data_IF_724094511749
#
_entry.id   IF_724094511749
#
_cell.length_a   1.000
_cell.length_b   1.000
_cell.length_c   1.000
_cell.angle_alpha   90.00
_cell.angle_beta   90.00
_cell.angle_gamma   90.00
#
_symmetry.space_group_name_H-M   'P 1'
#
loop_
_entity.id
_entity.type
_entity.pdbx_description
1 polymer ?
#
# COMPACT_ATOMS: atom_id res chain seq x y z
N UNK A 1 3.10 19.62 -15.79
CA UNK A 1 2.86 19.87 -13.94
C UNK A 1 3.19 18.46 -13.86
N UNK A 2 4.12 18.35 -12.65
CA UNK A 2 4.29 16.95 -12.19
C UNK A 2 3.47 16.87 -11.45
N UNK A 3 2.50 15.82 -11.70
CA UNK A 3 1.31 15.10 -10.79
C UNK A 3 2.12 14.28 -9.81
N UNK A 4 2.20 15.09 -8.18
CA UNK A 4 2.42 13.96 -7.32
C UNK A 4 1.66 13.04 -7.07
N UNK A 5 2.45 11.99 -7.13
CA UNK A 5 1.49 10.63 -6.62
C UNK A 5 1.57 10.50 -5.65
N UNK A 6 -0.25 10.45 -4.89
CA UNK A 6 -0.55 10.21 -3.48
C UNK A 6 -0.49 8.49 -3.37
N UNK A 7 0.19 8.64 -1.87
CA UNK A 7 0.24 7.39 -1.45
C UNK A 7 -0.26 6.89 0.18
N UNK A 8 -0.31 6.16 0.60
CA UNK A 8 -0.41 6.01 2.20
C UNK A 8 0.51 6.60 3.38
N UNK A 9 0.00 6.71 4.33
CA UNK A 9 0.39 6.83 5.98
C UNK A 9 0.54 5.57 6.50
N UNK A 10 1.58 5.54 7.57
CA UNK A 10 1.29 3.97 8.13
C UNK A 10 0.53 3.44 8.76
N UNK A 11 -0.67 5.32 9.51
CA UNK A 11 -1.86 4.78 9.92
C UNK A 11 -3.04 4.38 9.42
N UNK A 12 -3.03 5.21 8.03
CA UNK A 12 -3.88 4.39 6.82
C UNK A 12 -3.41 3.14 6.84
N UNK A 13 -2.64 2.94 6.23
CA UNK A 13 -2.05 0.94 6.00
C UNK A 13 -2.23 0.16 7.59
N UNK A 14 -2.34 0.99 8.98
CA UNK A 14 -2.65 0.15 9.74
C UNK A 14 -4.29 0.08 10.10
N UNK A 15 -4.95 1.29 9.73
CA UNK A 15 -6.25 1.31 9.75
C UNK A 15 -7.18 0.03 8.86
N UNK A 16 -6.62 0.23 7.43
CA UNK A 16 -7.07 -0.36 5.95
C UNK A 16 -6.83 -2.04 6.68
N UNK A 17 -5.68 -2.59 7.52
CA UNK A 17 -5.18 -3.84 7.64
C UNK A 17 -6.02 -4.43 8.79
N UNK A 18 -6.55 -3.21 9.69
CA UNK A 18 -7.13 -3.83 11.38
C UNK A 18 -8.58 -4.14 10.47
N UNK A 19 -8.99 -3.24 9.45
CA UNK A 19 -10.48 -3.05 8.74
C UNK A 19 -10.56 -4.63 8.15
N UNK A 20 -9.74 -4.72 7.31
CA UNK A 20 -9.38 -6.11 7.17
C UNK A 20 -9.71 -7.09 7.64
N UNK A 21 -8.92 -7.47 8.76
CA UNK A 21 -9.11 -8.09 9.54
C UNK A 21 -10.29 -8.77 10.31
N UNK A 22 -10.86 -7.41 10.14
CA UNK A 22 -12.04 -7.41 10.93
C UNK A 22 -13.16 -8.61 10.25
N UNK A 23 -12.71 -8.53 8.87
CA UNK A 23 -13.84 -9.26 7.50
C UNK A 23 -13.37 -10.39 7.36
N UNK A 24 -12.04 -10.64 7.10
CA UNK A 24 -11.24 -12.26 6.76
C UNK A 24 -10.61 -13.10 7.91
N UNK A 25 -10.57 -13.37 7.83
CA UNK A 25 -9.49 -14.67 8.92
C UNK A 25 -7.98 -14.29 8.70
N UNK A 26 -7.69 -13.43 9.55
CA UNK A 26 -6.36 -13.15 9.03
C UNK A 26 -5.82 -12.47 10.52
N UNK A 27 -4.50 -12.28 10.98
CA UNK A 27 -4.45 -11.86 12.04
C UNK A 27 -2.96 -10.67 11.57
N UNK A 28 -3.21 -9.59 11.86
CA UNK A 28 -1.69 -8.69 11.89
C UNK A 28 -0.47 -8.91 12.53
N UNK A 29 0.64 -9.32 12.18
CA UNK A 29 1.62 -9.52 12.39
C UNK A 29 2.93 -8.94 12.72
N UNK A 30 2.99 -8.17 11.62
CA UNK A 30 4.35 -7.26 11.66
C UNK A 30 4.27 -5.68 11.42
N UNK A 31 3.55 -4.90 12.51
CA UNK A 31 3.50 -3.43 12.24
C UNK A 31 4.45 -2.47 11.55
N UNK A 32 5.59 -2.91 11.55
CA UNK A 32 7.11 -2.87 10.87
C UNK A 32 6.40 -2.65 8.73
N UNK A 33 6.16 -4.11 8.97
CA UNK A 33 5.56 -4.07 7.79
C UNK A 33 4.79 -2.74 6.80
N UNK A 34 3.63 -2.73 7.88
CA UNK A 34 2.88 -1.47 7.06
C UNK A 34 3.73 -0.14 7.16
N UNK A 35 4.60 0.20 7.87
CA UNK A 35 5.27 1.32 7.99
C UNK A 35 5.81 0.76 6.34
N UNK A 36 6.63 0.00 6.16
CA UNK A 36 7.34 -0.46 4.89
C UNK A 36 6.60 -0.20 3.71
N UNK A 37 4.99 -0.51 3.77
CA UNK A 37 4.32 -0.67 2.78
C UNK A 37 3.78 1.05 2.49
N UNK A 38 3.37 1.59 3.15
CA UNK A 38 3.31 3.08 3.32
C UNK A 38 4.63 4.08 2.17
N UNK A 39 6.02 3.60 3.01
CA UNK A 39 7.16 3.73 2.35
C UNK A 39 7.34 3.37 0.89
N UNK A 40 6.97 2.55 0.31
CA UNK A 40 6.94 2.06 -0.67
C UNK A 40 5.81 2.67 -1.11
N UNK A 41 4.35 3.42 -0.81
CA UNK A 41 3.71 3.59 -2.34
C UNK A 41 4.07 5.09 -1.73
N UNK A 42 4.60 5.89 -1.16
CA UNK A 42 5.53 7.48 -1.19
C UNK A 42 6.58 7.68 -1.44
N UNK A 43 7.67 6.56 -2.20
CA UNK A 43 8.69 6.34 -2.55
C UNK A 43 9.25 7.54 -3.47
N UNK A 44 10.10 8.48 -3.26
CA UNK A 44 10.79 9.55 -3.81
C UNK A 44 12.46 9.84 -3.72
N UNK A 45 12.74 10.01 -4.71
CA UNK A 45 14.49 10.47 -4.45
C UNK A 45 14.46 11.74 -5.22
N UNK A 46 15.02 12.38 -4.18
CA UNK A 46 15.38 13.84 -4.41
C UNK A 46 14.24 14.72 -5.32
N UNK A 47 12.84 14.33 -4.67
CA UNK A 47 11.72 14.84 -5.66
C UNK A 47 11.34 14.32 -6.47
N UNK A 48 11.84 12.94 -6.92
CA UNK A 48 11.91 12.21 -8.26
C UNK A 48 10.72 10.98 -7.70
N UNK A 49 9.33 10.84 -8.52
CA UNK A 49 8.92 9.40 -8.04
C UNK A 49 9.19 8.60 -7.90
N UNK A 50 9.58 7.28 -7.45
CA UNK A 50 9.98 6.01 -7.90
C UNK A 50 9.38 5.34 -8.81
N UNK A 51 7.89 5.96 -9.27
CA UNK A 51 6.91 5.24 -10.34
C UNK A 51 6.70 6.48 -11.16
N UNK A 52 6.57 5.72 -12.13
CA UNK A 52 6.23 6.26 -13.83
C UNK A 52 4.89 6.79 -13.85
N UNK A 53 3.92 6.17 -13.18
CA UNK A 53 2.24 5.86 -13.34
C UNK A 53 1.44 5.47 -12.13
N UNK A 54 0.63 6.44 -11.47
CA UNK A 54 -0.37 5.79 -10.55
C UNK A 54 -0.87 3.67 -10.31
N UNK A 55 -0.46 3.51 -11.53
CA UNK A 55 -0.36 1.79 -12.13
C UNK A 55 0.96 1.25 -11.79
N UNK A 56 2.17 1.71 -11.61
CA UNK A 56 3.43 1.07 -11.31
C UNK A 56 3.41 1.33 -9.78
N UNK A 57 2.97 2.33 -9.42
CA UNK A 57 2.90 2.54 -7.74
C UNK A 57 2.49 1.78 -7.32
N UNK A 58 0.92 1.37 -7.64
CA UNK A 58 -0.09 0.39 -6.44
C UNK A 58 0.86 -1.26 -7.05
N UNK A 59 1.02 -0.98 -8.59
CA UNK A 59 1.99 -2.60 -8.21
C UNK A 59 2.60 -2.78 -7.41
N UNK A 60 3.63 -1.80 -7.41
CA UNK A 60 4.40 -1.88 -6.31
C UNK A 60 4.36 -1.96 -5.02
N UNK A 61 3.17 -1.48 -4.84
CA UNK A 61 2.55 -1.43 -2.87
C UNK A 61 1.92 -2.90 -3.09
N UNK A 62 1.39 -3.77 -4.01
CA UNK A 62 0.48 -4.76 -4.34
C UNK A 62 1.89 -6.23 -3.62
N UNK A 63 3.21 -5.63 -5.04
CA UNK A 63 4.33 -7.18 -4.80
C UNK A 63 5.05 -6.69 -3.13
N UNK A 64 5.01 -5.61 -2.62
CA UNK A 64 5.45 -4.92 -1.50
C UNK A 64 5.15 -5.87 -0.36
N UNK A 65 3.49 -6.00 -0.55
CA UNK A 65 2.43 -6.46 0.60
C UNK A 65 2.67 -8.01 0.46
N UNK A 66 2.68 -8.70 -0.49
CA UNK A 66 2.63 -9.79 -0.48
C UNK A 66 4.10 -10.49 -0.47
N UNK A 67 5.10 -9.56 -0.92
CA UNK A 67 6.53 -10.26 0.01
C UNK A 67 6.35 -9.92 1.10
N UNK A 68 6.41 -8.82 2.17
CA UNK A 68 6.15 -8.31 3.31
C UNK A 68 5.32 -9.40 4.28
N UNK A 69 4.27 -10.08 3.51
CA UNK A 69 3.17 -11.16 4.59
C UNK A 69 3.22 -10.09 6.12
N UNK A 70 2.64 -8.74 5.53
CA UNK A 70 2.10 -8.46 6.97
C UNK A 70 1.42 -8.78 8.33
N UNK A 71 0.33 -10.02 7.05
CA UNK A 71 -0.60 -10.79 8.10
C UNK A 71 -0.12 -12.20 8.13
N UNK A 72 -1.15 -12.80 8.99
CA UNK A 72 -0.85 -14.03 9.25
C UNK A 72 -1.41 -14.88 7.92
N UNK A 73 -2.53 -14.47 7.11
CA UNK A 73 -2.92 -15.10 6.27
C UNK A 73 -3.78 -14.23 5.22
N UNK A 74 -3.74 -14.20 3.93
CA UNK A 74 -4.54 -13.41 3.16
C UNK A 74 -3.97 -12.43 2.35
N UNK A 75 -2.68 -12.23 2.09
CA UNK A 75 -2.17 -11.71 1.84
C UNK A 75 -2.00 -10.72 0.47
N UNK A 76 -2.12 -11.52 -0.63
CA UNK A 76 -2.51 -11.62 -1.73
C UNK A 76 -3.83 -11.05 -2.34
N UNK A 77 -5.09 -11.22 -1.27
CA UNK A 77 -6.22 -10.88 -1.28
C UNK A 77 -6.27 -9.07 -0.59
N UNK A 78 -5.23 -8.99 0.80
CA UNK A 78 -4.94 -7.67 1.19
C UNK A 78 -4.05 -6.92 0.47
N UNK A 79 -3.50 -6.70 -0.57
CA UNK A 79 -2.09 -6.55 -1.42
C UNK A 79 -3.11 -5.90 -2.36
N UNK A 80 -4.04 -6.79 -3.10
CA UNK A 80 -5.32 -6.14 -3.91
C UNK A 80 -5.98 -5.07 -3.76
N UNK A 81 -6.68 -5.39 -2.48
CA UNK A 81 -6.83 -4.35 -2.02
C UNK A 81 -6.60 -2.58 -1.86
N UNK A 82 -5.20 -3.24 -1.12
CA UNK A 82 -3.92 -1.70 -1.03
C UNK A 82 -3.51 -1.20 -2.77
N UNK A 83 -3.79 -1.96 -3.76
CA UNK A 83 -3.60 -1.57 -5.34
C UNK A 83 -4.58 -0.97 -5.55
N UNK A 84 -5.73 -1.28 -5.47
CA UNK A 84 -7.14 -0.63 -5.50
C UNK A 84 -6.95 0.56 -5.42
N UNK A 85 -7.21 0.42 -3.71
CA UNK A 85 -7.39 2.02 -3.00
C UNK A 85 -5.93 2.83 -3.64
N UNK A 86 -4.80 2.30 -3.60
CA UNK A 86 -3.68 3.29 -4.23
C UNK A 86 -4.36 3.77 -5.63
N UNK A 87 -4.60 3.15 -6.73
CA UNK A 87 -5.14 3.63 -7.75
C UNK A 87 -5.92 4.79 -7.69
N UNK A 88 -7.25 4.12 -6.65
CA UNK A 88 -8.39 5.34 -6.52
C UNK A 88 -8.03 6.74 -5.56
N UNK A 89 -6.96 6.89 -5.03
CA UNK A 89 -6.37 7.80 -4.52
C UNK A 89 -5.33 8.78 -5.61
N UNK A 90 -4.90 8.19 -6.91
CA UNK A 90 -4.59 8.95 -7.92
C UNK A 90 -5.66 9.40 -9.55
N UNK A 91 -6.97 8.55 -9.26
CA UNK A 91 -7.99 9.06 -9.92
C UNK A 91 -8.48 10.27 -10.09
N UNK A 92 -8.81 10.60 -8.84
CA UNK A 92 -9.30 11.75 -8.29
C UNK A 92 -8.60 13.05 -8.52
N UNK A 93 -7.58 13.09 -9.49
CA UNK A 93 -7.14 14.27 -9.83
C UNK A 93 -6.57 14.73 -10.89
#
# INVERSE_FOLDING_TARGET
MRTTLRGFTPEQALHIATTFCHYFPAQLEHLSFLSAIAAVSTSSFSGLSAYRSPTTQAQAVYKATVKLQPLSAHNEEFGAILRDLCLRLNEES
#
